data_IF_564553526128
#
_entry.id   IF_564553526128
#
_cell.length_a   1.000
_cell.length_b   1.000
_cell.length_c   1.000
_cell.angle_alpha   90.00
_cell.angle_beta   90.00
_cell.angle_gamma   90.00
#
_symmetry.space_group_name_H-M   'P 1'
#
loop_
_entity.id
_entity.type
_entity.pdbx_description
1 polymer ?
#
# COMPACT_ATOMS: atom_id res chain seq x y z
N UNK A 1 -41.20 89.00 -51.82
CA UNK A 1 -41.57 87.87 -51.17
C UNK A 1 -41.33 85.99 -50.88
N UNK A 2 -40.38 85.84 -51.63
CA UNK A 2 -40.07 84.27 -52.06
C UNK A 2 -38.51 84.05 -51.59
N UNK A 3 -37.54 84.93 -51.90
CA UNK A 3 -36.30 84.81 -51.41
C UNK A 3 -36.22 84.89 -49.51
N UNK A 4 -37.09 85.30 -48.44
CA UNK A 4 -36.89 85.25 -47.38
C UNK A 4 -37.56 83.82 -46.52
N UNK A 5 -38.33 82.79 -48.32
CA UNK A 5 -38.97 81.64 -47.70
C UNK A 5 -37.76 80.35 -47.65
N UNK A 6 -36.97 80.80 -48.73
CA UNK A 6 -36.17 79.63 -49.51
C UNK A 6 -35.05 79.81 -48.25
N UNK A 7 -34.17 80.91 -47.59
CA UNK A 7 -33.64 80.97 -46.72
C UNK A 7 -33.66 80.31 -45.14
N UNK A 8 -35.00 80.12 -44.63
CA UNK A 8 -35.25 79.55 -43.81
C UNK A 8 -35.42 78.46 -43.93
N UNK A 9 -36.09 78.20 -45.05
CA UNK A 9 -35.85 76.21 -45.41
C UNK A 9 -34.31 75.98 -45.49
N UNK A 10 -33.24 75.99 -45.88
CA UNK A 10 -31.81 75.74 -46.03
C UNK A 10 -31.81 75.81 -44.18
N UNK A 11 -31.79 76.59 -43.68
CA UNK A 11 -31.52 77.08 -42.16
C UNK A 11 -31.83 75.87 -41.42
N UNK A 12 -33.34 75.25 -41.62
CA UNK A 12 -34.12 74.50 -40.80
C UNK A 12 -33.75 73.05 -41.42
N UNK A 13 -33.22 72.48 -42.80
CA UNK A 13 -32.41 71.47 -42.87
C UNK A 13 -31.51 71.60 -42.28
N UNK A 14 -30.69 72.69 -42.29
CA UNK A 14 -29.13 72.05 -41.74
C UNK A 14 -29.26 72.10 -40.21
N UNK A 15 -30.08 72.72 -39.51
CA UNK A 15 -30.14 72.48 -38.21
C UNK A 15 -30.83 71.21 -37.72
N UNK A 16 -31.61 70.48 -38.51
CA UNK A 16 -32.30 69.13 -38.29
C UNK A 16 -31.19 68.25 -38.73
N UNK A 17 -30.53 68.48 -39.51
CA UNK A 17 -29.31 67.31 -39.88
C UNK A 17 -28.22 67.68 -39.02
N UNK A 18 -27.61 68.69 -38.54
CA UNK A 18 -27.02 69.14 -37.23
C UNK A 18 -27.29 68.31 -36.03
N UNK A 19 -28.68 68.40 -35.96
CA UNK A 19 -29.51 67.65 -34.66
C UNK A 19 -29.45 65.88 -34.84
N UNK A 20 -29.19 65.61 -35.95
CA UNK A 20 -29.20 64.28 -36.26
C UNK A 20 -27.64 63.78 -36.26
N UNK A 21 -26.48 64.90 -36.42
CA UNK A 21 -25.50 64.30 -36.57
C UNK A 21 -24.27 64.32 -35.27
N UNK A 22 -25.18 65.24 -33.76
CA UNK A 22 -24.75 65.09 -32.68
C UNK A 22 -25.66 64.30 -32.15
N UNK A 23 -27.04 63.76 -32.44
CA UNK A 23 -27.54 62.79 -31.75
C UNK A 23 -27.41 61.31 -32.00
N UNK A 24 -26.83 60.80 -32.85
CA UNK A 24 -26.64 59.44 -33.92
C UNK A 24 -24.64 58.99 -32.92
N UNK A 25 -24.34 59.87 -32.56
CA UNK A 25 -22.91 59.43 -31.94
C UNK A 25 -22.87 58.46 -30.44
N UNK A 26 -24.34 58.79 -29.86
CA UNK A 26 -24.64 58.36 -28.52
C UNK A 26 -25.27 56.96 -28.05
N UNK A 27 -25.58 56.59 -29.34
CA UNK A 27 -26.63 55.14 -29.76
C UNK A 27 -26.00 54.06 -30.07
N UNK A 28 -24.39 54.06 -29.95
CA UNK A 28 -23.14 52.81 -30.00
C UNK A 28 -22.04 52.97 -29.13
N UNK A 29 -22.17 52.48 -28.03
CA UNK A 29 -21.37 51.77 -27.16
C UNK A 29 -22.12 51.06 -26.30
N UNK A 30 -22.26 49.89 -26.79
CA UNK A 30 -22.94 48.54 -25.94
C UNK A 30 -21.26 48.26 -25.95
N UNK A 31 -20.55 48.35 -25.24
CA UNK A 31 -19.33 47.71 -24.97
C UNK A 31 -19.49 46.61 -24.02
N UNK A 32 -20.17 45.34 -24.83
CA UNK A 32 -19.89 44.12 -24.45
C UNK A 32 -18.78 44.31 -23.75
N UNK A 33 -18.87 43.50 -22.88
CA UNK A 33 -17.48 43.57 -21.42
C UNK A 33 -17.19 42.32 -21.13
N UNK A 34 -16.19 42.25 -22.51
CA UNK A 34 -15.76 40.67 -23.21
C UNK A 34 -15.31 40.00 -21.78
N UNK A 35 -15.38 38.98 -21.64
CA UNK A 35 -14.64 38.05 -20.50
C UNK A 35 -13.77 37.46 -21.04
N UNK A 36 -12.55 37.98 -19.70
CA UNK A 36 -10.93 38.17 -20.39
C UNK A 36 -10.79 36.41 -20.34
N UNK A 37 -9.64 36.02 -21.27
CA UNK A 37 -9.49 34.33 -21.26
C UNK A 37 -8.07 34.27 -20.29
N UNK A 38 -8.56 33.12 -19.80
CA UNK A 38 -7.32 32.43 -18.69
C UNK A 38 -5.94 33.00 -19.51
N UNK A 39 -5.20 33.53 -18.30
CA UNK A 39 -3.81 33.31 -18.59
C UNK A 39 -2.62 32.16 -17.79
N UNK A 40 -1.67 32.31 -17.98
CA UNK A 40 -0.67 31.54 -17.56
C UNK A 40 -0.89 30.08 -17.39
N UNK A 41 -1.24 29.48 -18.31
CA UNK A 41 -1.58 27.96 -18.30
C UNK A 41 -0.62 27.12 -18.02
N UNK A 42 -0.25 26.13 -17.74
CA UNK A 42 0.57 25.43 -17.27
C UNK A 42 0.05 23.82 -16.71
N UNK A 43 0.95 23.25 -16.65
CA UNK A 43 1.00 21.69 -16.11
C UNK A 43 1.81 21.02 -14.90
N UNK A 44 1.18 20.70 -13.91
CA UNK A 44 1.66 20.19 -12.67
C UNK A 44 1.31 18.87 -12.53
N UNK A 45 2.68 17.93 -13.31
CA UNK A 45 2.72 16.40 -13.24
C UNK A 45 3.59 15.75 -12.47
N UNK A 46 2.64 15.22 -11.10
CA UNK A 46 3.77 14.18 -10.41
C UNK A 46 2.68 13.12 -10.14
N UNK A 47 3.93 11.87 -10.09
CA UNK A 47 3.49 10.68 -10.28
C UNK A 47 2.11 10.13 -11.06
N UNK A 48 2.29 10.57 -12.48
CA UNK A 48 1.15 10.59 -13.38
C UNK A 48 -0.11 11.05 -12.68
N UNK A 49 -0.18 11.51 -12.13
CA UNK A 49 -0.73 12.57 -11.83
C UNK A 49 -0.56 14.14 -12.70
N UNK A 50 -1.82 14.47 -13.49
CA UNK A 50 -1.62 15.94 -14.55
C UNK A 50 -2.69 16.72 -13.95
N UNK A 51 -2.06 18.20 -13.20
CA UNK A 51 -3.29 19.47 -13.13
C UNK A 51 -3.17 20.31 -13.96
N UNK A 52 -3.75 20.76 -15.09
CA UNK A 52 -3.73 21.41 -15.41
C UNK A 52 -4.23 22.80 -14.53
N UNK A 53 -3.51 23.68 -14.45
CA UNK A 53 -3.58 25.05 -13.53
C UNK A 53 -3.62 26.61 -14.76
N UNK A 54 -4.53 27.45 -14.13
CA UNK A 54 -4.12 29.00 -15.07
C UNK A 54 -4.36 29.94 -13.85
N UNK A 55 -4.33 31.06 -14.11
CA UNK A 55 -4.61 32.25 -13.16
C UNK A 55 -6.21 32.83 -13.38
N UNK A 56 -6.93 32.86 -11.69
CA UNK A 56 -8.21 32.80 -11.82
C UNK A 56 -8.54 34.54 -12.84
N UNK A 57 -10.00 34.45 -13.39
CA UNK A 57 -10.28 35.05 -14.02
C UNK A 57 -11.05 35.64 -12.96
N UNK A 58 -10.99 37.01 -12.32
CA UNK A 58 -12.02 37.58 -11.34
C UNK A 58 -12.99 38.53 -12.13
N UNK A 59 -14.40 38.28 -11.89
CA UNK A 59 -15.31 38.93 -12.08
C UNK A 59 -15.86 39.65 -10.50
N UNK A 60 -15.65 41.03 -10.19
CA UNK A 60 -16.69 41.47 -9.19
C UNK A 60 -18.19 41.02 -8.71
N UNK A 61 -18.21 39.92 -7.42
CA UNK A 61 -19.42 39.70 -7.21
C UNK A 61 -19.89 38.79 -8.03
N UNK A 62 -19.02 37.88 -9.45
CA UNK A 62 -19.61 36.67 -9.99
C UNK A 62 -18.71 35.75 -9.53
N UNK A 63 -19.56 34.72 -9.78
CA UNK A 63 -18.68 32.97 -9.75
C UNK A 63 -18.45 32.82 -11.61
N UNK A 64 -17.09 32.48 -11.71
CA UNK A 64 -16.71 32.42 -13.39
C UNK A 64 -16.79 31.08 -13.27
N UNK A 65 -17.02 29.95 -14.27
CA UNK A 65 -16.71 28.44 -14.61
C UNK A 65 -15.45 28.48 -15.45
N UNK A 66 -14.88 27.12 -15.92
CA UNK A 66 -14.46 27.06 -16.68
C UNK A 66 -14.47 25.67 -17.49
N UNK A 67 -14.31 25.61 -18.57
CA UNK A 67 -14.01 24.60 -19.48
C UNK A 67 -12.80 23.86 -19.73
N UNK A 68 -12.54 22.89 -19.78
CA UNK A 68 -11.30 21.61 -20.41
C UNK A 68 -11.65 21.49 -21.62
N UNK A 69 -11.17 21.55 -22.31
CA UNK A 69 -10.41 20.39 -24.03
C UNK A 69 -9.16 20.50 -24.23
N UNK A 70 -9.49 18.80 -24.92
CA UNK A 70 -7.75 18.75 -25.13
C UNK A 70 -7.78 17.83 -26.99
N UNK A 71 -6.82 17.73 -27.07
CA UNK A 71 -6.20 16.82 -28.07
C UNK A 71 -5.55 16.52 -28.07
N UNK A 72 -5.18 15.33 -28.68
CA UNK A 72 -4.13 13.84 -28.39
C UNK A 72 -2.94 14.73 -29.68
N UNK A 73 -1.89 13.35 -30.37
CA UNK A 73 -1.22 13.28 -31.29
C UNK A 73 -2.06 13.40 -32.48
N UNK A 74 -3.04 12.63 -32.49
CA UNK A 74 -3.77 12.38 -33.65
C UNK A 74 -4.84 13.41 -34.05
N UNK A 75 -5.78 13.34 -33.05
CA UNK A 75 -6.07 14.97 -33.07
C UNK A 75 -5.41 16.37 -33.98
N UNK A 76 -4.55 16.18 -33.47
CA UNK A 76 -3.85 17.53 -33.61
C UNK A 76 -3.10 17.16 -35.24
N UNK A 77 -2.71 16.04 -35.70
CA UNK A 77 -2.60 15.70 -36.91
C UNK A 77 -3.42 15.64 -37.86
N UNK A 78 -4.11 14.97 -38.10
CA UNK A 78 -5.28 14.52 -38.70
C UNK A 78 -6.57 15.59 -38.67
N UNK A 79 -6.97 15.38 -37.55
CA UNK A 79 -8.15 16.29 -37.38
C UNK A 79 -8.07 17.15 -36.33
N UNK A 80 -7.27 18.79 -36.50
CA UNK A 80 -7.03 19.70 -35.64
C UNK A 80 -8.05 20.41 -35.30
N UNK A 81 -9.08 20.53 -36.06
CA UNK A 81 -10.33 21.29 -35.29
C UNK A 81 -11.48 20.50 -34.53
N UNK A 82 -11.07 19.15 -34.25
CA UNK A 82 -11.79 18.38 -33.36
C UNK A 82 -10.99 18.86 -31.99
N UNK A 83 -11.83 19.11 -31.08
CA UNK A 83 -11.10 18.90 -29.70
C UNK A 83 -12.53 18.61 -28.53
N UNK A 84 -11.73 17.55 -28.05
CA UNK A 84 -12.77 16.63 -26.89
C UNK A 84 -12.88 17.50 -25.54
N UNK A 85 -13.64 17.34 -25.19
CA UNK A 85 -14.04 17.87 -23.61
C UNK A 85 -13.27 17.05 -22.54
N UNK A 86 -12.79 17.53 -21.90
CA UNK A 86 -12.43 16.88 -20.18
C UNK A 86 -13.09 16.21 -19.82
N UNK A 87 -13.33 14.91 -19.37
CA UNK A 87 -14.15 13.98 -18.63
C UNK A 87 -14.61 14.65 -17.06
N UNK A 88 -13.99 15.72 -16.05
CA UNK A 88 -14.27 16.09 -15.00
C UNK A 88 -14.25 17.60 -15.27
N UNK A 89 -14.05 18.35 -16.24
CA UNK A 89 -13.98 19.90 -16.00
C UNK A 89 -14.82 20.46 -17.41
N UNK A 90 -15.78 20.35 -17.40
CA UNK A 90 -16.70 20.90 -18.33
C UNK A 90 -17.43 22.16 -17.66
N UNK A 91 -17.47 22.53 -16.79
CA UNK A 91 -17.50 23.53 -15.66
C UNK A 91 -17.08 23.53 -14.44
N UNK A 92 -16.03 23.99 -14.37
CA UNK A 92 -15.16 24.15 -12.75
C UNK A 92 -14.98 25.72 -12.41
N UNK A 93 -15.58 25.72 -10.86
CA UNK A 93 -15.16 27.00 -10.13
C UNK A 93 -13.40 27.39 -10.10
N UNK A 94 -13.22 26.16 -9.54
CA UNK A 94 -11.46 26.15 -9.68
C UNK A 94 -10.56 26.40 -10.65
N UNK A 95 -9.96 27.38 -10.41
CA UNK A 95 -8.59 27.46 -11.78
C UNK A 95 -8.02 26.31 -11.69
N UNK A 96 -8.13 25.28 -11.78
CA UNK A 96 -7.25 23.78 -12.40
C UNK A 96 -8.20 22.93 -12.42
N UNK A 97 -7.21 22.15 -13.26
CA UNK A 97 -8.29 20.37 -13.57
C UNK A 97 -7.06 19.25 -14.09
N UNK A 98 -8.01 18.59 -13.33
CA UNK A 98 -7.36 17.16 -13.04
C UNK A 98 -7.66 16.27 -14.65
N UNK A 99 -6.58 16.61 -15.32
CA UNK A 99 -6.59 15.82 -16.78
C UNK A 99 -5.92 14.64 -16.83
N UNK A 100 -5.76 13.94 -15.90
CA UNK A 100 -4.99 12.78 -15.87
C UNK A 100 -5.80 11.45 -17.16
N UNK A 101 -7.32 11.97 -16.50
CA UNK A 101 -8.06 10.55 -17.54
C UNK A 101 -7.44 10.97 -19.03
N UNK A 102 -7.87 12.02 -19.26
CA UNK A 102 -7.89 12.35 -20.69
C UNK A 102 -6.04 12.05 -21.18
N UNK A 103 -5.54 11.76 -20.62
CA UNK A 103 -3.83 12.01 -21.10
C UNK A 103 -3.93 10.34 -21.09
N UNK A 104 -4.15 9.44 -22.23
CA UNK A 104 -4.50 8.40 -22.19
C UNK A 104 -2.88 7.64 -22.79
N UNK A 105 -2.16 8.52 -23.97
CA UNK A 105 -0.86 7.79 -23.97
C UNK A 105 -0.19 9.03 -23.89
N UNK A 106 1.55 8.33 -24.27
CA UNK A 106 2.68 8.89 -24.42
C UNK A 106 3.01 9.51 -25.75
N UNK A 107 2.00 10.49 -25.27
CA UNK A 107 2.73 11.92 -26.94
C UNK A 107 1.96 13.02 -26.56
N UNK A 108 2.19 14.14 -27.28
CA UNK A 108 2.15 15.49 -26.70
C UNK A 108 0.44 15.79 -27.05
N UNK A 109 -0.01 16.34 -26.21
CA UNK A 109 -1.29 16.59 -25.92
C UNK A 109 -1.36 18.43 -26.06
N UNK A 110 -2.21 18.82 -26.95
CA UNK A 110 -2.38 20.24 -26.41
C UNK A 110 -3.98 20.12 -25.70
N UNK A 111 -4.10 21.72 -24.63
CA UNK A 111 -5.17 21.58 -23.94
C UNK A 111 -5.28 23.04 -24.00
N UNK A 112 -6.32 23.04 -23.79
CA UNK A 112 -7.52 24.64 -23.97
C UNK A 112 -8.34 24.95 -23.12
N UNK A 113 -8.21 26.21 -22.16
CA UNK A 113 -9.31 26.43 -21.35
C UNK A 113 -10.05 27.45 -21.64
N UNK A 114 -11.39 27.82 -21.25
CA UNK A 114 -12.20 28.97 -21.47
C UNK A 114 -13.07 29.37 -20.01
N UNK A 115 -12.69 30.54 -19.84
CA UNK A 115 -14.10 30.91 -18.88
C UNK A 115 -15.60 31.37 -19.03
N UNK A 116 -16.81 30.71 -18.14
CA UNK A 116 -17.59 31.15 -18.82
C UNK A 116 -18.62 32.14 -17.48
N UNK A 117 -18.99 33.24 -17.83
CA UNK A 117 -20.06 33.84 -17.05
C UNK A 117 -21.52 33.96 -17.66
N UNK A 118 -22.37 33.18 -16.54
CA UNK A 118 -23.61 32.89 -17.46
C UNK A 118 -23.99 32.82 -18.96
N UNK A 119 -24.05 33.78 -20.06
CA UNK A 119 -24.31 33.12 -21.08
C UNK A 119 -22.75 33.89 -21.63
N UNK A 120 -21.84 34.67 -21.35
CA UNK A 120 -20.59 34.99 -22.16
C UNK A 120 -19.51 34.49 -21.69
N UNK A 121 -18.62 33.94 -22.65
CA UNK A 121 -17.54 32.74 -22.55
C UNK A 121 -16.84 34.10 -23.58
N UNK A 122 -15.36 33.35 -22.30
CA UNK A 122 -13.93 33.91 -23.23
C UNK A 122 -13.87 33.36 -24.48
N UNK A 123 -12.49 33.90 -25.21
CA UNK A 123 -11.72 33.54 -25.76
C UNK A 123 -11.08 32.02 -25.64
N UNK A 124 -10.57 30.96 -26.31
CA UNK A 124 -9.57 30.17 -25.76
C UNK A 124 -8.38 30.37 -25.35
N UNK A 125 -7.76 29.50 -24.51
CA UNK A 125 -6.19 29.87 -24.01
C UNK A 125 -5.48 28.80 -24.30
N UNK A 126 -4.49 28.46 -24.75
CA UNK A 126 -4.50 27.29 -25.29
C UNK A 126 -2.73 27.31 -24.39
N UNK A 127 -2.61 26.16 -23.89
CA UNK A 127 -1.12 26.07 -23.27
C UNK A 127 -0.33 25.77 -24.27
N UNK A 128 0.58 26.81 -23.95
CA UNK A 128 1.86 26.99 -24.62
C UNK A 128 2.95 26.03 -25.99
N UNK A 129 2.86 25.54 -24.49
CA UNK A 129 3.90 23.70 -24.57
C UNK A 129 2.75 22.70 -25.17
N UNK A 130 3.09 21.60 -26.18
CA UNK A 130 2.25 20.83 -25.72
C UNK A 130 2.60 19.64 -24.45
N UNK A 131 1.98 19.31 -24.13
CA UNK A 131 1.92 18.24 -22.96
C UNK A 131 2.25 16.93 -22.85
N UNK A 132 3.17 16.20 -22.82
CA UNK A 132 3.85 14.63 -22.51
C UNK A 132 3.91 14.25 -21.03
N UNK A 133 3.00 13.08 -21.00
CA UNK A 133 2.95 12.33 -19.70
C UNK A 133 4.46 12.02 -19.38
N UNK A 134 5.28 11.91 -20.06
CA UNK A 134 6.76 11.25 -20.21
C UNK A 134 7.87 12.40 -19.58
N UNK A 135 7.05 13.50 -19.37
CA UNK A 135 7.61 14.74 -18.56
C UNK A 135 7.14 14.70 -16.70
N UNK A 136 6.41 13.61 -16.82
CA UNK A 136 6.03 13.92 -14.95
C UNK A 136 7.08 13.51 -14.47
N UNK A 137 6.98 14.43 -12.95
CA UNK A 137 7.97 14.07 -11.86
C UNK A 137 7.60 12.47 -10.90
N UNK A 138 8.51 11.65 -10.95
CA UNK A 138 8.59 10.99 -10.41
C UNK A 138 9.16 10.84 -9.02
N UNK A 139 8.72 10.76 -7.87
CA UNK A 139 8.84 10.75 -6.69
C UNK A 139 9.45 9.39 -6.24
N UNK A 140 10.34 8.95 -5.03
CA UNK A 140 10.33 8.21 -4.44
C UNK A 140 8.96 7.77 -3.76
N UNK A 141 8.58 6.15 -3.24
CA UNK A 141 7.82 5.87 -2.70
C UNK A 141 7.85 5.94 -1.56
N UNK A 142 6.74 6.46 -1.02
CA UNK A 142 6.10 5.98 0.77
C UNK A 142 6.55 4.01 0.72
N UNK A 143 7.31 4.29 1.80
CA UNK A 143 7.69 2.79 2.47
C UNK A 143 7.65 2.59 3.87
N UNK A 144 6.70 1.97 5.10
CA UNK A 144 6.84 1.37 5.95
C UNK A 144 7.33 -0.04 6.04
N UNK A 145 8.31 -0.61 6.70
CA UNK A 145 8.74 -1.77 7.12
C UNK A 145 8.33 -2.78 8.56
N UNK A 146 7.70 -3.43 8.33
CA UNK A 146 7.01 -4.16 9.67
C UNK A 146 7.85 -5.49 9.57
N UNK A 147 7.77 -6.24 11.13
CA UNK A 147 8.53 -7.57 11.17
C UNK A 147 6.95 -8.09 11.94
N UNK A 148 6.95 -9.21 11.40
CA UNK A 148 5.70 -10.57 11.93
C UNK A 148 6.82 -11.19 12.12
N UNK A 149 7.23 -11.28 13.55
CA UNK A 149 8.12 -12.05 14.06
C UNK A 149 9.40 -12.54 13.29
N UNK A 150 9.79 -13.19 12.70
CA UNK A 150 11.40 -13.11 12.10
C UNK A 150 11.08 -13.01 10.43
N UNK A 151 9.78 -12.50 9.74
CA UNK A 151 9.74 -12.08 8.59
C UNK A 151 9.99 -10.38 8.52
N UNK A 152 10.58 -10.44 7.80
CA UNK A 152 10.79 -8.51 6.99
C UNK A 152 9.63 -8.27 6.04
N UNK A 153 8.43 -7.55 6.40
CA UNK A 153 7.56 -7.39 5.62
C UNK A 153 8.03 -5.69 5.13
N UNK A 154 7.40 -5.32 3.84
CA UNK A 154 7.43 -3.72 3.40
C UNK A 154 5.76 -3.47 3.16
N UNK A 155 5.31 -2.65 3.14
CA UNK A 155 3.81 -2.12 2.67
C UNK A 155 4.78 -0.84 2.14
N UNK A 156 3.93 -0.59 0.45
CA UNK A 156 4.19 0.55 -0.14
C UNK A 156 3.52 1.59 -0.46
N UNK A 157 3.46 2.65 -0.65
CA UNK A 157 2.42 3.58 -0.41
C UNK A 157 1.57 3.39 -2.03
N UNK A 158 0.27 3.26 -2.17
CA UNK A 158 -0.62 2.80 -3.35
C UNK A 158 -0.50 4.60 -4.15
N UNK A 159 0.41 4.12 -5.21
CA UNK A 159 0.34 4.89 -6.28
C UNK A 159 -0.58 5.15 -7.54
N UNK A 160 -0.96 3.47 -7.84
CA UNK A 160 -2.29 3.24 -8.19
C UNK A 160 -1.73 2.45 -9.80
N UNK A 161 -2.54 2.04 -10.64
CA UNK A 161 -2.47 1.02 -10.75
C UNK A 161 -0.97 1.03 -12.91
N UNK A 162 -0.54 2.20 -12.54
CA UNK A 162 0.54 2.74 -13.22
C UNK A 162 1.54 2.69 -13.03
N UNK A 163 1.94 2.04 -11.47
CA UNK A 163 2.86 1.88 -11.13
C UNK A 163 3.37 0.62 -10.52
N UNK A 164 4.84 -0.23 -10.96
CA UNK A 164 5.17 -1.00 -10.14
C UNK A 164 6.36 -0.41 -9.24
N UNK A 165 7.02 -1.61 -8.31
CA UNK A 165 7.66 -0.77 -7.48
C UNK A 165 8.91 -2.04 -7.68
N UNK A 166 10.17 -1.54 -7.63
CA UNK A 166 11.39 -2.41 -7.48
C UNK A 166 12.25 -2.13 -5.94
N UNK A 167 12.03 -3.46 -5.04
CA UNK A 167 12.23 -3.90 -3.71
C UNK A 167 13.50 -4.43 -3.65
N UNK A 168 14.84 -3.24 -3.48
CA UNK A 168 16.18 -4.09 -2.88
C UNK A 168 15.94 -3.96 -1.30
N UNK A 169 16.60 -5.13 -1.16
CA UNK A 169 16.94 -5.81 0.01
C UNK A 169 18.46 -6.19 0.37
N UNK A 170 18.84 -6.42 1.60
CA UNK A 170 19.97 -7.16 1.65
C UNK A 170 20.41 -7.17 3.29
N UNK A 171 21.23 -8.35 3.59
CA UNK A 171 21.38 -8.00 4.90
C UNK A 171 22.66 -6.96 5.73
N UNK A 172 22.80 -6.53 5.92
CA UNK A 172 23.64 -5.27 6.84
C UNK A 172 24.82 -5.73 7.39
N UNK A 173 26.09 -6.42 5.70
CA UNK A 173 27.50 -7.08 6.26
C UNK A 173 28.32 -6.53 4.97
N UNK A 174 29.49 -6.21 5.18
CA UNK A 174 30.63 -6.11 4.30
C UNK A 174 30.43 -7.30 2.99
N UNK A 175 30.34 -6.59 1.80
CA UNK A 175 30.18 -7.76 0.70
C UNK A 175 28.78 -8.33 0.70
N UNK A 176 27.32 -7.86 1.36
CA UNK A 176 26.21 -8.25 1.00
C UNK A 176 25.92 -7.99 -0.26
N UNK A 177 25.48 -9.07 -1.18
CA UNK A 177 24.93 -8.92 -2.29
C UNK A 177 22.98 -8.23 -2.11
N UNK A 178 22.53 -7.30 -3.01
CA UNK A 178 21.35 -6.33 -2.74
C UNK A 178 19.99 -7.71 -3.64
N UNK A 179 19.57 -8.54 -3.31
CA UNK A 179 18.39 -9.07 -3.49
C UNK A 179 17.07 -7.80 -4.21
N UNK A 180 16.74 -8.07 -5.51
CA UNK A 180 15.76 -7.34 -6.23
C UNK A 180 14.46 -8.47 -5.93
N UNK A 181 13.43 -7.52 -5.58
CA UNK A 181 11.77 -7.62 -5.92
C UNK A 181 10.74 -6.79 -6.69
N UNK A 182 10.35 -6.96 -7.64
CA UNK A 182 9.39 -6.59 -8.19
C UNK A 182 8.23 -6.70 -7.43
N UNK A 183 7.51 -5.81 -7.03
CA UNK A 183 6.15 -5.78 -6.18
C UNK A 183 5.07 -5.19 -6.85
N UNK A 184 3.82 -5.36 -7.61
CA UNK A 184 3.15 -5.19 -8.82
C UNK A 184 2.03 -3.85 -8.33
N UNK A 185 1.80 -3.89 -6.83
CA UNK A 185 0.80 -3.00 -6.35
C UNK A 185 1.21 -2.53 -4.98
N UNK A 186 0.86 -1.07 -4.42
CA UNK A 186 1.54 -0.74 -3.00
C UNK A 186 0.16 -1.17 -2.37
N UNK A 187 -0.11 -0.41 -0.88
CA UNK A 187 -1.23 -0.83 -0.17
C UNK A 187 -1.44 -2.26 0.38
N UNK A 188 -0.43 -2.99 0.10
CA UNK A 188 -0.60 -4.67 0.36
C UNK A 188 1.03 -4.98 1.20
N UNK A 189 0.75 -5.23 2.57
CA UNK A 189 2.17 -6.07 3.03
C UNK A 189 2.69 -6.71 1.94
N UNK A 190 3.96 -7.13 1.81
CA UNK A 190 4.88 -7.87 1.27
C UNK A 190 5.76 -8.62 1.87
N UNK A 191 5.91 -9.93 2.13
CA UNK A 191 6.95 -10.35 2.52
C UNK A 191 7.82 -10.40 1.89
N UNK A 192 9.41 -9.89 2.21
CA UNK A 192 10.83 -10.06 1.56
C UNK A 192 11.64 -11.21 2.02
N UNK A 193 12.40 -11.45 3.17
CA UNK A 193 12.83 -12.44 3.82
C UNK A 193 12.87 -12.73 5.22
N UNK A 194 13.06 -14.06 5.19
CA UNK A 194 13.07 -14.33 6.60
C UNK A 194 14.53 -14.01 7.76
N UNK A 195 14.52 -12.97 8.16
CA UNK A 195 15.79 -12.58 9.03
C UNK A 195 16.12 -13.18 10.30
N UNK A 196 17.61 -13.58 10.11
CA UNK A 196 18.57 -14.00 11.30
C UNK A 196 18.38 -12.96 12.83
N UNK A 197 18.21 -13.72 13.49
CA UNK A 197 18.19 -13.20 15.16
C UNK A 197 19.87 -12.46 14.49
N UNK A 198 19.56 -11.01 15.42
CA UNK A 198 20.79 -10.48 15.80
C UNK A 198 21.35 -10.31 14.28
N UNK A 199 20.77 -10.12 13.12
CA UNK A 199 21.27 -9.32 11.76
C UNK A 199 20.20 -8.05 11.48
N UNK A 200 20.73 -6.87 10.96
CA UNK A 200 20.01 -6.02 10.53
C UNK A 200 20.29 -6.13 9.52
N UNK A 201 18.94 -6.26 8.29
CA UNK A 201 18.32 -5.91 7.51
C UNK A 201 18.25 -4.51 6.68
N UNK A 202 18.52 -4.31 5.37
CA UNK A 202 18.32 -2.91 5.11
C UNK A 202 17.54 -3.17 3.55
N UNK A 203 16.43 -1.65 3.73
CA UNK A 203 15.72 -2.14 2.67
C UNK A 203 15.26 -0.62 1.88
N UNK A 204 15.36 -0.31 0.28
CA UNK A 204 15.06 0.35 -0.55
C UNK A 204 14.16 0.22 -1.70
N UNK A 205 13.37 1.17 -1.65
CA UNK A 205 12.43 1.17 -2.82
C UNK A 205 12.23 2.07 -3.92
N UNK A 206 11.92 1.47 -5.18
CA UNK A 206 11.92 3.13 -6.14
C UNK A 206 10.69 2.43 -7.25
N UNK A 207 9.86 3.87 -7.76
CA UNK A 207 9.04 3.31 -8.73
C UNK A 207 9.10 3.17 -10.04
N UNK A 208 8.42 2.46 -10.55
CA UNK A 208 8.33 1.86 -12.15
C UNK A 208 7.65 2.04 -12.84
N UNK A 209 7.07 3.36 -13.86
CA UNK A 209 6.02 3.45 -14.69
C UNK A 209 6.18 2.91 -16.33
N UNK A 210 5.87 1.22 -16.27
CA UNK A 210 5.88 1.02 -18.02
C UNK A 210 5.57 1.91 -18.80
N UNK A 211 4.51 3.07 -19.01
CA UNK A 211 3.77 3.68 -20.04
C UNK A 211 4.57 4.52 -20.58
N UNK A 212 6.27 5.12 -19.30
CA UNK A 212 6.68 6.08 -19.98
C UNK A 212 8.47 5.26 -20.03
N UNK A 213 8.48 3.90 -19.49
CA UNK A 213 9.90 3.52 -19.32
C UNK A 213 10.72 3.88 -18.11
N UNK A 214 10.22 4.83 -17.18
CA UNK A 214 11.28 5.55 -16.37
C UNK A 214 10.90 5.05 -14.98
N UNK A 215 11.96 5.11 -14.14
CA UNK A 215 12.06 5.07 -12.68
C UNK A 215 12.40 6.20 -11.89
N UNK A 216 11.89 6.57 -10.58
CA UNK A 216 11.96 7.31 -9.84
C UNK A 216 13.73 7.33 -9.15
N UNK A 217 13.99 7.80 -8.65
CA UNK A 217 14.98 7.57 -7.39
C UNK A 217 14.23 6.97 -6.12
N UNK A 218 15.23 6.10 -5.85
CA UNK A 218 15.20 4.97 -4.59
C UNK A 218 14.65 5.59 -3.14
N UNK A 219 14.11 5.32 -2.46
CA UNK A 219 13.95 5.69 -1.16
C UNK A 219 14.87 6.13 -0.10
N UNK A 220 14.17 6.11 1.12
CA UNK A 220 15.54 6.47 2.01
C UNK A 220 15.93 4.95 2.43
N UNK A 221 17.22 4.19 2.39
CA UNK A 221 17.49 3.17 3.30
C UNK A 221 16.78 3.12 4.39
N UNK A 222 15.67 2.12 4.76
CA UNK A 222 15.25 1.90 6.49
C UNK A 222 16.09 0.57 6.58
N UNK A 223 16.49 -0.07 8.18
CA UNK A 223 17.07 -0.97 8.02
C UNK A 223 16.74 -1.60 9.78
N UNK A 224 16.09 -2.91 9.84
CA UNK A 224 15.16 -3.46 10.90
C UNK A 224 16.43 -4.55 11.38
N UNK A 225 16.22 -4.84 12.60
CA UNK A 225 16.68 -5.88 13.19
C UNK A 225 15.98 -6.69 13.98
N UNK A 226 16.01 -8.06 13.93
CA UNK A 226 14.98 -8.82 15.07
C UNK A 226 15.90 -9.49 16.25
N UNK A 227 15.36 -9.00 17.16
CA UNK A 227 16.29 -9.77 18.64
C UNK A 227 16.08 -11.36 18.61
N UNK A 228 16.61 -12.47 18.64
CA UNK A 228 16.45 -13.89 19.04
C UNK A 228 16.21 -13.74 19.99
N UNK A 229 15.28 -14.39 20.64
CA UNK A 229 15.16 -15.04 22.17
C UNK A 229 16.10 -16.06 21.97
N UNK A 230 17.70 -15.49 22.54
CA UNK A 230 18.70 -16.88 22.98
C UNK A 230 17.98 -17.19 24.17
N UNK A 231 17.30 -18.45 23.96
CA UNK A 231 17.08 -19.41 25.03
C UNK A 231 18.80 -19.55 25.65
N UNK A 232 19.34 -19.40 27.03
CA UNK A 232 20.69 -19.13 27.30
C UNK A 232 20.46 -20.53 26.96
N UNK A 233 21.72 -20.64 26.39
CA UNK A 233 22.53 -22.49 26.08
C UNK A 233 22.67 -22.87 27.81
N UNK A 234 22.99 -21.85 28.53
CA UNK A 234 22.68 -22.42 30.24
C UNK A 234 21.54 -22.91 30.51
N UNK A 235 20.30 -22.27 30.19
CA UNK A 235 19.12 -22.82 30.55
C UNK A 235 18.44 -24.01 30.19
N UNK A 236 18.96 -24.49 28.76
CA UNK A 236 19.02 -25.70 28.32
C UNK A 236 19.85 -26.98 28.91
N UNK A 237 21.10 -26.44 29.31
CA UNK A 237 22.10 -27.47 29.62
C UNK A 237 21.76 -27.30 31.31
N UNK A 238 21.12 -26.95 32.06
CA UNK A 238 19.90 -26.88 33.33
C UNK A 238 19.06 -27.89 33.33
N UNK A 239 18.48 -27.63 32.60
CA UNK A 239 17.10 -28.42 32.16
C UNK A 239 17.55 -30.27 31.95
N UNK A 240 18.82 -30.01 30.95
CA UNK A 240 19.10 -31.15 30.44
C UNK A 240 19.82 -32.15 31.90
N UNK A 241 20.74 -31.49 32.40
CA UNK A 241 20.70 -32.34 33.59
C UNK A 241 19.93 -32.24 34.94
N UNK A 242 19.44 -31.35 35.09
CA UNK A 242 18.26 -31.72 35.92
C UNK A 242 17.10 -32.95 35.41
N UNK A 243 17.23 -33.14 34.26
CA UNK A 243 16.31 -34.46 33.59
C UNK A 243 17.27 -35.78 34.06
N UNK A 244 18.70 -35.64 33.54
CA UNK A 244 19.71 -36.88 33.83
C UNK A 244 19.69 -37.40 35.54
N UNK A 245 19.58 -36.34 36.64
CA UNK A 245 19.50 -36.25 38.05
C UNK A 245 18.16 -37.13 38.16
N UNK A 246 17.65 -36.49 37.75
CA UNK A 246 15.43 -37.38 38.13
C UNK A 246 16.12 -38.64 37.94
N UNK A 247 16.56 -39.00 35.99
CA UNK A 247 16.52 -40.80 35.72
C UNK A 247 17.54 -41.55 36.87
N UNK A 248 18.35 -40.89 37.52
CA UNK A 248 19.90 -41.68 38.40
C UNK A 248 18.23 -41.32 39.55
N UNK A 249 18.02 -40.67 40.39
CA UNK A 249 17.81 -40.05 41.72
C UNK A 249 16.40 -41.06 41.61
N UNK A 250 15.68 -41.32 41.26
CA UNK A 250 14.20 -41.73 41.36
C UNK A 250 14.16 -43.64 41.28
N UNK A 251 15.09 -44.25 40.00
CA UNK A 251 15.34 -45.84 40.31
C UNK A 251 16.01 -45.89 41.96
N UNK A 252 17.26 -45.17 42.35
CA UNK A 252 17.87 -45.15 43.24
C UNK A 252 16.98 -45.52 44.59
N UNK A 253 15.76 -44.15 44.47
CA UNK A 253 15.46 -44.25 45.46
C UNK A 253 13.54 -45.22 45.39
N UNK A 254 13.65 -45.55 44.33
CA UNK A 254 12.56 -46.80 44.32
C UNK A 254 13.22 -47.91 44.55
N UNK A 255 14.66 -48.54 44.33
CA UNK A 255 15.33 -49.23 44.64
C UNK A 255 15.33 -49.64 46.02
N UNK A 256 15.53 -48.11 46.81
CA UNK A 256 16.22 -48.13 48.36
C UNK A 256 14.43 -48.26 49.17
N UNK A 257 13.47 -47.76 48.54
CA UNK A 257 12.07 -47.92 49.03
C UNK A 257 11.77 -49.67 49.21
N UNK A 258 12.22 -49.94 47.96
CA UNK A 258 11.82 -51.54 48.07
C UNK A 258 12.38 -52.69 48.74
N UNK A 259 14.09 -52.11 48.99
CA UNK A 259 14.64 -52.46 50.08
C UNK A 259 14.41 -52.93 51.36
N UNK A 260 13.50 -51.73 52.32
CA UNK A 260 13.24 -51.31 52.81
C UNK A 260 11.88 -51.90 53.67
N UNK A 261 10.92 -51.66 52.15
CA UNK A 261 9.93 -52.49 51.76
C UNK A 261 10.07 -53.98 52.58
N UNK A 262 10.79 -54.45 51.85
CA UNK A 262 12.14 -56.10 51.97
C UNK A 262 12.06 -56.73 53.18
N UNK A 263 12.61 -55.55 53.89
CA UNK A 263 13.23 -55.94 55.39
C UNK A 263 11.98 -55.39 56.40
N UNK A 264 10.77 -55.02 56.25
CA UNK A 264 9.88 -55.10 56.92
C UNK A 264 9.28 -55.92 56.96
N UNK A 265 8.46 -56.66 55.94
CA UNK A 265 7.38 -57.61 55.86
C UNK A 265 7.81 -59.02 55.47
N UNK A 266 9.37 -59.26 55.57
CA UNK A 266 9.59 -60.66 56.00
C UNK A 266 11.11 -60.70 56.51
N UNK A 267 10.98 -60.85 57.72
CA UNK A 267 12.48 -60.73 58.35
C UNK A 267 13.12 -61.93 58.04
N UNK A 268 14.11 -62.33 57.39
CA UNK A 268 14.68 -63.77 57.82
C UNK A 268 15.04 -64.05 58.74
N UNK A 269 14.20 -65.16 59.51
CA UNK A 269 14.84 -65.86 61.17
C UNK A 269 15.25 -66.82 60.64
N UNK A 270 16.71 -67.15 60.85
CA UNK A 270 17.86 -68.05 60.78
C UNK A 270 17.01 -69.14 61.70
N UNK A 271 16.48 -70.21 61.83
CA UNK A 271 16.24 -71.10 62.76
C UNK A 271 17.71 -72.15 62.55
N UNK A 272 17.82 -72.54 63.98
CA UNK A 272 19.06 -72.99 64.84
C UNK A 272 18.97 -74.34 64.30
N UNK A 273 19.91 -75.34 63.81
CA UNK A 273 20.24 -76.33 62.80
C UNK A 273 20.11 -77.48 64.07
N UNK A 274 18.79 -77.42 65.04
CA UNK A 274 18.47 -78.39 66.18
C UNK A 274 17.40 -79.08 65.42
N UNK A 275 17.14 -79.19 64.50
CA UNK A 275 15.39 -79.61 64.40
C UNK A 275 15.77 -80.43 63.06
N UNK A 276 16.38 -81.28 62.67
CA UNK A 276 16.61 -82.25 61.14
C UNK A 276 15.81 -83.63 61.91
N UNK A 277 14.37 -83.25 61.60
CA UNK A 277 13.62 -84.36 62.13
C UNK A 277 13.04 -85.06 60.39
N UNK A 278 13.66 -86.24 59.72
CA UNK A 278 13.25 -87.27 58.80
C UNK A 278 12.09 -87.31 58.85
N UNK A 279 11.47 -87.65 57.59
CA UNK A 279 10.38 -88.84 57.23
C UNK A 279 9.17 -87.85 57.09
N UNK A 280 8.19 -87.18 55.63
CA UNK A 280 7.14 -88.03 55.49
C UNK A 280 5.85 -86.65 55.56
N UNK A 281 4.38 -86.78 55.18
CA UNK A 281 4.32 -85.58 53.80
C UNK A 281 2.87 -85.61 54.68
N UNK A 282 2.16 -84.00 54.58
CA UNK A 282 1.01 -83.65 54.52
C UNK A 282 0.79 -82.32 55.05
N UNK A 283 0.19 -81.51 53.17
CA UNK A 283 -0.76 -80.01 53.60
C UNK A 283 -1.05 -79.46 55.04
N UNK A 284 -1.17 -78.94 54.73
CA UNK A 284 -2.08 -77.69 55.99
C UNK A 284 -1.31 -76.45 56.29
N UNK A 285 -1.78 -75.13 56.20
CA UNK A 285 -2.96 -74.42 55.86
C UNK A 285 -2.63 -73.39 54.98
N UNK A 286 -3.34 -72.13 54.66
CA UNK A 286 -3.59 -71.13 53.83
C UNK A 286 -3.08 -69.58 54.65
N UNK A 287 -2.54 -69.11 54.20
CA UNK A 287 -2.76 -67.65 54.63
C UNK A 287 -3.91 -67.04 53.06
N UNK A 288 -5.30 -66.53 53.56
CA UNK A 288 -5.96 -65.48 52.39
C UNK A 288 -6.06 -64.27 52.61
N UNK A 289 -5.71 -63.28 51.75
CA UNK A 289 -6.26 -62.03 51.78
C UNK A 289 -6.20 -61.58 50.37
N UNK A 290 -7.80 -61.17 50.33
CA UNK A 290 -8.41 -60.08 49.08
C UNK A 290 -7.66 -59.75 48.65
N UNK A 291 -8.55 -59.50 47.00
CA UNK A 291 -7.92 -58.70 46.03
C UNK A 291 -8.08 -57.36 45.79
N UNK A 292 -6.86 -56.47 44.73
CA UNK A 292 -7.50 -55.45 44.10
C UNK A 292 -6.93 -55.40 42.81
N UNK A 293 -7.72 -55.22 41.65
CA UNK A 293 -7.46 -55.35 40.21
C UNK A 293 -6.26 -54.68 39.86
N UNK A 294 -5.55 -54.92 38.50
CA UNK A 294 -4.95 -54.92 37.68
C UNK A 294 -5.55 -53.91 36.93
N UNK A 295 -5.82 -53.34 35.84
CA UNK A 295 -6.26 -52.78 34.57
C UNK A 295 -5.35 -53.60 33.55
N UNK A 296 -5.94 -54.42 32.90
CA UNK A 296 -4.91 -54.87 31.81
C UNK A 296 -4.70 -54.29 30.56
N UNK A 297 -4.15 -52.94 30.60
CA UNK A 297 -3.73 -52.37 28.73
C UNK A 297 -3.01 -53.39 27.98
N UNK A 298 -3.85 -53.92 27.60
CA UNK A 298 -3.20 -54.82 26.02
C UNK A 298 -2.72 -53.80 25.29
N UNK A 299 -1.40 -54.08 24.97
CA UNK A 299 -0.55 -53.53 23.80
C UNK A 299 -1.07 -53.91 22.52
N UNK A 300 -1.21 -52.97 21.77
CA UNK A 300 -1.69 -53.09 20.42
C UNK A 300 -0.58 -53.51 19.70
N UNK A 301 -0.75 -53.99 18.74
CA UNK A 301 0.24 -54.50 17.97
C UNK A 301 0.08 -53.35 16.49
N UNK A 302 0.82 -52.89 15.92
CA UNK A 302 0.98 -51.58 15.17
C UNK A 302 0.32 -52.53 13.76
N UNK A 303 -0.16 -53.45 13.40
CA UNK A 303 -0.98 -54.19 12.13
C UNK A 303 -2.20 -53.89 11.80
N UNK A 304 -3.02 -53.80 13.37
CA UNK A 304 -4.58 -53.46 13.91
C UNK A 304 -5.04 -51.95 13.53
N UNK A 305 -4.05 -50.64 13.54
CA UNK A 305 -4.19 -49.62 13.34
C UNK A 305 -4.48 -49.12 12.41
N UNK A 306 -3.59 -49.17 11.07
CA UNK A 306 -3.44 -49.72 9.75
C UNK A 306 -5.13 -49.93 8.98
N UNK A 307 -5.78 -50.71 9.62
CA UNK A 307 -7.17 -51.32 8.89
C UNK A 307 -8.19 -50.46 9.49
N UNK A 308 -7.58 -49.66 10.41
CA UNK A 308 -9.22 -48.81 10.74
C UNK A 308 -9.04 -47.84 10.00
N UNK A 309 -8.35 -47.07 9.38
CA UNK A 309 -8.18 -45.96 8.37
C UNK A 309 -8.22 -46.10 7.21
N UNK A 310 -8.75 -47.36 6.66
CA UNK A 310 -8.81 -47.31 5.41
C UNK A 310 -10.26 -48.14 5.09
N UNK A 311 -11.25 -47.29 6.17
CA UNK A 311 -12.97 -47.79 5.97
C UNK A 311 -13.58 -46.21 6.12
#
# INVERSE_FOLDING_TARGET
MQTFTMVLQEIWTSLFMWFFYALIPCLLTDEVAILPAPQNLSVLSTNMKHLLMWSPVTVPGETVYYSVEYQGEYESLYTSHIWIPSSWCSLTEVPECDVTDDITATVPYNLRVRATLGSQTSAWSILKHPFNRNSTILTPPGMEITKDGFHLVIELEDLGPQFEFLVAYWRREPGAEEHVKMVRSGGIPVHLETMEPGAAYCVKAQTFVKAIGRYSAFSQTECVEVQGEAIPLVLALFAFVGFMLILVVVPLFVWKMGRLLQYSCCPVVVLPDTLKITNSPQKLISCRREEVDACATAVMSPEELLRAWIS
#
